data_IF_759826742080
#
_entry.id   IF_759826742080
#
_cell.length_a   1.000
_cell.length_b   1.000
_cell.length_c   1.000
_cell.angle_alpha   90.00
_cell.angle_beta   90.00
_cell.angle_gamma   90.00
#
_symmetry.space_group_name_H-M   'P 1'
#
loop_
_entity.id
_entity.type
_entity.pdbx_description
1 polymer ?
#
# COMPACT_ATOMS: atom_id res chain seq x y z
N UNK A 1 -22.69 -14.80 2.10
CA UNK A 1 -22.32 -13.18 2.28
C UNK A 1 -22.01 -13.04 0.54
N UNK A 2 -22.45 -11.86 0.12
CA UNK A 2 -22.37 -11.30 -0.97
C UNK A 2 -20.45 -10.62 -0.77
N UNK A 3 -19.53 -11.05 -1.09
CA UNK A 3 -18.56 -9.84 -1.32
C UNK A 3 -18.79 -8.36 -1.68
N UNK A 4 -18.31 -7.18 -1.18
CA UNK A 4 -18.44 -6.29 -2.11
C UNK A 4 -17.93 -5.86 -3.22
N UNK A 5 -17.08 -6.66 -3.99
CA UNK A 5 -16.54 -6.35 -5.70
C UNK A 5 -17.02 -7.63 -6.32
N UNK A 6 -18.03 -8.69 -5.44
CA UNK A 6 -18.58 -9.50 -6.53
C UNK A 6 -18.73 -9.26 -7.84
N UNK A 7 -18.34 -9.72 -8.61
CA UNK A 7 -18.50 -9.40 -10.11
C UNK A 7 -17.94 -8.32 -10.94
N UNK A 8 -17.57 -7.65 -9.67
CA UNK A 8 -16.00 -6.55 -11.07
C UNK A 8 -14.74 -7.54 -10.92
N UNK A 9 -14.72 -6.56 -12.07
CA UNK A 9 -13.03 -6.72 -12.65
C UNK A 9 -12.15 -5.60 -12.51
N UNK A 10 -11.35 -5.98 -12.07
CA UNK A 10 -9.42 -4.77 -11.61
C UNK A 10 -9.16 -5.82 -12.91
N UNK A 11 -7.99 -4.87 -13.29
CA UNK A 11 -6.54 -4.10 -13.83
C UNK A 11 -5.44 -4.01 -12.76
N UNK A 12 -4.59 -4.76 -12.51
CA UNK A 12 -3.60 -4.41 -11.34
C UNK A 12 -2.12 -4.37 -12.45
N UNK A 13 -1.49 -2.71 -12.72
CA UNK A 13 -0.28 -3.01 -13.26
C UNK A 13 1.20 -3.10 -12.46
N UNK A 14 2.25 -3.31 -12.57
CA UNK A 14 3.44 -3.62 -11.70
C UNK A 14 2.72 -4.81 -10.34
N UNK A 15 2.06 -5.91 -10.45
CA UNK A 15 1.54 -6.09 -9.52
C UNK A 15 2.38 -7.46 -8.91
N UNK A 16 3.17 -8.17 -9.38
CA UNK A 16 4.00 -8.63 -9.02
C UNK A 16 4.95 -8.75 -7.19
N UNK A 17 4.65 -7.32 -6.87
CA UNK A 17 5.52 -6.82 -5.65
C UNK A 17 4.76 -5.76 -5.03
N UNK A 18 5.43 -5.58 -4.36
CA UNK A 18 5.23 -3.94 -3.19
C UNK A 18 3.58 -3.94 -3.05
N UNK A 19 3.17 -2.44 -3.96
CA UNK A 19 1.85 -2.02 -3.04
C UNK A 19 1.18 -2.30 -4.59
N UNK A 20 1.64 -2.68 -5.55
CA UNK A 20 0.94 -3.18 -6.69
C UNK A 20 0.07 -5.05 -6.21
N UNK A 21 1.08 -5.60 -5.44
CA UNK A 21 0.69 -6.66 -5.37
C UNK A 21 -0.38 -7.26 -4.09
N UNK A 22 0.07 -5.88 -3.36
CA UNK A 22 -0.77 -5.87 -2.26
C UNK A 22 -2.28 -5.35 -2.28
N UNK A 23 -2.68 -4.40 -3.50
CA UNK A 23 -3.61 -3.90 -4.36
C UNK A 23 -4.54 -5.04 -4.90
N UNK A 24 -3.71 -5.79 -5.81
CA UNK A 24 -4.34 -7.17 -6.34
C UNK A 24 -5.27 -8.27 -5.56
N UNK A 25 -3.90 -8.46 -4.58
CA UNK A 25 -4.74 -9.28 -3.07
C UNK A 25 -6.00 -9.01 -2.52
N UNK A 26 -5.68 -7.76 -2.15
CA UNK A 26 -6.84 -7.21 -1.44
C UNK A 26 -8.16 -6.77 -2.14
N UNK A 27 -7.87 -6.42 -3.46
CA UNK A 27 -9.48 -6.58 -4.60
C UNK A 27 -10.20 -7.98 -4.84
N UNK A 28 -8.57 -9.27 -4.64
CA UNK A 28 -9.37 -10.48 -4.49
C UNK A 28 -10.02 -10.92 -3.75
N UNK A 29 -9.48 -10.41 -2.52
CA UNK A 29 -10.35 -10.88 -1.32
C UNK A 29 -11.53 -10.17 -1.02
N UNK A 30 -11.77 -8.90 -1.59
CA UNK A 30 -13.19 -8.56 -1.41
C UNK A 30 -14.08 -8.92 -3.00
N UNK A 31 -13.67 -9.97 -3.57
CA UNK A 31 -14.58 -10.62 -4.58
C UNK A 31 -14.32 -10.27 -5.82
N UNK A 32 -13.18 -8.97 -6.23
CA UNK A 32 -13.19 -9.20 -7.63
C UNK A 32 -12.73 -9.99 -8.42
N UNK A 33 -12.45 -10.07 -9.69
CA UNK A 33 -11.92 -11.06 -10.70
C UNK A 33 -10.62 -10.08 -10.81
N UNK A 34 -9.84 -10.38 -10.98
CA UNK A 34 -8.41 -9.19 -10.84
C UNK A 34 -7.21 -10.08 -12.32
N UNK A 35 -7.03 -9.26 -12.64
CA UNK A 35 -5.85 -9.24 -13.48
C UNK A 35 -4.70 -8.70 -13.30
N UNK A 36 -3.51 -9.49 -13.29
CA UNK A 36 -2.32 -8.56 -13.08
C UNK A 36 -1.22 -8.36 -13.94
N UNK A 37 -0.59 -7.63 -14.27
CA UNK A 37 0.20 -7.76 -15.33
C UNK A 37 1.98 -7.52 -14.66
N UNK A 38 3.23 -8.03 -15.10
CA UNK A 38 4.71 -7.78 -14.43
C UNK A 38 5.25 -8.05 -15.67
N UNK A 39 6.94 -8.01 -15.12
CA UNK A 39 7.87 -8.25 -16.08
C UNK A 39 8.73 -9.93 -15.83
N UNK A 40 7.63 -10.25 -14.73
CA UNK A 40 8.48 -11.49 -14.19
C UNK A 40 7.34 -12.79 -13.96
N UNK A 41 7.49 -14.00 -14.15
CA UNK A 41 6.26 -14.85 -14.31
C UNK A 41 7.60 -15.94 -14.09
N UNK A 42 6.67 -17.25 -13.87
CA UNK A 42 7.26 -18.80 -13.23
C UNK A 42 8.52 -19.15 -14.58
N UNK A 43 8.15 -19.15 -15.38
CA UNK A 43 8.72 -19.10 -17.40
C UNK A 43 9.83 -18.43 -17.49
N UNK A 44 9.54 -17.15 -16.73
CA UNK A 44 10.69 -15.85 -17.44
C UNK A 44 10.93 -14.76 -16.24
N UNK A 45 12.50 -14.82 -15.96
CA UNK A 45 12.48 -13.74 -14.86
C UNK A 45 12.84 -12.39 -15.74
N UNK A 46 12.76 -11.56 -15.20
CA UNK A 46 13.18 -10.15 -15.41
C UNK A 46 14.44 -10.03 -15.73
N UNK A 47 14.64 -9.25 -16.48
CA UNK A 47 16.20 -8.58 -16.82
C UNK A 47 16.98 -8.21 -15.15
N UNK A 48 15.95 -7.65 -14.44
CA UNK A 48 16.59 -7.35 -13.07
C UNK A 48 16.54 -8.36 -12.08
N UNK A 49 16.73 -9.84 -12.80
CA UNK A 49 17.20 -11.03 -11.84
C UNK A 49 16.24 -10.65 -10.46
N UNK A 50 14.79 -10.92 -10.43
CA UNK A 50 14.44 -10.88 -9.02
C UNK A 50 13.55 -11.41 -9.20
N UNK A 51 13.12 -12.44 -7.73
CA UNK A 51 12.87 -13.73 -7.66
C UNK A 51 11.00 -13.89 -7.43
N UNK A 52 10.63 -12.55 -7.70
CA UNK A 52 9.41 -12.63 -7.59
C UNK A 52 8.41 -12.69 -8.83
N UNK A 53 7.38 -13.13 -8.58
CA UNK A 53 6.64 -13.55 -10.01
C UNK A 53 5.55 -13.03 -9.85
N UNK A 54 4.42 -12.91 -11.47
CA UNK A 54 2.65 -12.43 -11.16
C UNK A 54 2.14 -14.13 -10.63
N UNK A 55 2.60 -14.80 -10.71
CA UNK A 55 1.82 -15.95 -9.85
C UNK A 55 2.00 -16.46 -8.65
N UNK A 56 3.27 -15.52 -7.90
CA UNK A 56 3.60 -15.54 -6.50
C UNK A 56 2.71 -14.43 -5.50
N UNK A 57 1.71 -13.60 -6.82
CA UNK A 57 0.88 -12.41 -6.71
C UNK A 57 -0.47 -13.03 -5.71
N UNK A 58 -1.18 -14.10 -6.91
CA UNK A 58 -2.18 -14.78 -7.03
C UNK A 58 -2.38 -15.92 -5.48
N UNK A 59 -0.80 -16.44 -5.23
CA UNK A 59 -0.34 -17.36 -3.67
C UNK A 59 0.09 -16.35 -2.29
N UNK A 60 -0.53 -15.05 -2.41
CA UNK A 60 0.13 -13.89 -1.63
C UNK A 60 -0.30 -13.72 -0.60
N UNK A 61 -0.32 -14.35 0.33
CA UNK A 61 -0.99 -14.58 1.84
C UNK A 61 0.09 -14.65 3.14
N UNK A 62 1.25 -15.22 2.75
CA UNK A 62 2.49 -15.68 4.09
C UNK A 62 3.64 -15.17 3.87
N UNK A 63 3.67 -14.17 3.77
CA UNK A 63 5.07 -13.20 3.89
C UNK A 63 5.88 -12.49 5.07
N UNK A 64 6.21 -13.06 5.90
CA UNK A 64 6.17 -12.17 7.02
C UNK A 64 7.52 -11.06 7.18
N UNK A 65 8.34 -10.85 6.01
CA UNK A 65 9.68 -9.85 5.46
C UNK A 65 8.91 -8.28 5.61
N UNK A 66 7.97 -8.28 5.80
CA UNK A 66 7.55 -6.73 5.79
C UNK A 66 6.67 -6.22 6.82
N UNK A 67 7.46 -5.99 7.92
CA UNK A 67 6.54 -5.61 9.46
C UNK A 67 7.00 -4.39 9.94
N UNK A 68 8.18 -3.65 8.70
CA UNK A 68 8.55 -2.31 9.25
C UNK A 68 8.42 -0.93 8.34
N UNK A 69 7.49 -0.92 7.48
CA UNK A 69 6.72 0.32 6.69
C UNK A 69 5.23 -0.55 6.78
N UNK A 70 4.55 0.89 6.35
CA UNK A 70 2.87 0.50 5.89
C UNK A 70 2.97 -0.68 5.09
N UNK A 71 2.32 -1.97 5.28
CA UNK A 71 2.39 -2.90 4.60
C UNK A 71 1.52 -2.96 3.02
N UNK A 72 1.57 -3.15 2.23
CA UNK A 72 1.28 -3.17 0.89
C UNK A 72 -0.50 -3.40 0.76
N UNK A 73 -0.45 -4.77 1.70
CA UNK A 73 -1.86 -4.94 2.27
C UNK A 73 -2.83 -3.20 2.51
N UNK A 74 -2.30 -2.76 3.44
CA UNK A 74 -2.75 -1.37 4.25
C UNK A 74 -3.35 -0.77 3.00
N UNK A 75 -2.37 -0.56 1.73
CA UNK A 75 -2.48 -0.03 0.55
C UNK A 75 -3.68 -0.53 -0.15
N UNK A 76 -3.76 -1.48 0.14
CA UNK A 76 -4.83 -2.64 -0.96
C UNK A 76 -6.00 -2.55 -0.49
N UNK A 77 -6.04 -2.23 0.96
CA UNK A 77 -7.32 -2.16 1.27
C UNK A 77 -8.20 -0.68 1.38
N UNK A 78 -7.00 0.32 1.42
CA UNK A 78 -7.44 1.75 0.96
C UNK A 78 -8.30 1.71 -0.43
N UNK A 79 -7.83 1.04 -1.67
CA UNK A 79 -7.81 0.68 -3.01
C UNK A 79 -9.74 0.13 -2.91
N UNK A 80 -9.35 -0.94 -2.25
CA UNK A 80 -11.17 -1.88 -1.64
C UNK A 80 -11.89 -0.64 -0.94
N UNK A 81 -11.67 0.24 0.18
CA UNK A 81 -12.83 1.09 0.66
C UNK A 81 -13.09 1.90 -0.57
N UNK A 82 -12.33 2.76 -1.19
CA UNK A 82 -12.39 3.89 -2.05
C UNK A 82 -13.26 2.98 -3.66
N UNK A 83 -13.02 1.77 -4.18
CA UNK A 83 -13.59 1.13 -4.82
C UNK A 83 -15.25 0.54 -4.26
N UNK A 84 -15.78 0.66 -2.95
CA UNK A 84 -16.64 0.13 -2.60
C UNK A 84 -17.26 1.50 -2.25
N UNK A 85 -16.83 2.84 -2.31
CA UNK A 85 -17.65 4.05 -2.21
C UNK A 85 -18.57 4.56 -2.76
N UNK A 86 -20.07 4.23 -2.33
CA UNK A 86 -20.84 5.29 -3.24
C UNK A 86 -20.44 6.39 -3.56
N UNK A 87 -19.73 7.38 -2.82
CA UNK A 87 -19.58 8.71 -3.27
C UNK A 87 -18.28 9.11 -3.80
N UNK A 88 -17.44 7.59 -4.02
CA UNK A 88 -15.79 8.11 -4.67
C UNK A 88 -15.68 9.22 -5.63
N UNK A 89 -16.58 9.26 -6.09
CA UNK A 89 -16.28 10.44 -7.36
C UNK A 89 -15.82 11.49 -6.73
N UNK A 90 -16.34 12.27 -5.44
CA UNK A 90 -15.85 13.41 -4.98
C UNK A 90 -14.92 13.59 -4.14
N UNK A 91 -14.58 12.39 -4.33
CA UNK A 91 -12.92 12.71 -4.11
C UNK A 91 -11.84 12.28 -5.16
N UNK A 92 -12.51 12.24 -6.30
CA UNK A 92 -11.75 12.37 -7.99
C UNK A 92 -10.53 13.74 -7.95
N UNK A 93 -9.30 13.64 -8.20
CA UNK A 93 -9.05 14.73 -7.93
C UNK A 93 -7.75 15.16 -6.95
N UNK A 94 -8.44 14.25 -5.56
CA UNK A 94 -7.79 14.96 -4.38
C UNK A 94 -6.09 13.87 -4.25
N UNK A 95 -5.21 14.18 -3.46
CA UNK A 95 -4.49 13.47 -2.96
C UNK A 95 -4.65 12.97 -1.71
N UNK A 96 -4.89 11.95 -1.33
CA UNK A 96 -5.35 10.90 -0.36
C UNK A 96 -4.47 10.27 0.40
N UNK A 97 -4.01 10.95 1.82
CA UNK A 97 -3.31 10.06 2.70
C UNK A 97 -3.77 8.08 2.99
N UNK A 98 -3.42 7.11 2.94
CA UNK A 98 -3.84 5.95 3.41
C UNK A 98 -4.55 6.31 4.70
N UNK A 99 -3.64 6.92 5.40
CA UNK A 99 -4.09 6.98 7.05
C UNK A 99 -5.89 7.55 7.39
N UNK A 100 -5.24 8.33 6.47
CA UNK A 100 -6.55 9.07 7.04
C UNK A 100 -8.03 8.78 6.15
N UNK A 101 -7.85 7.69 5.30
CA UNK A 101 -8.74 6.81 4.49
C UNK A 101 -8.72 5.30 5.70
N UNK A 102 -7.97 5.28 6.07
CA UNK A 102 -8.11 3.90 7.40
C UNK A 102 -8.73 4.41 8.88
N UNK A 103 -8.85 6.07 8.72
CA UNK A 103 -9.95 6.15 9.97
C UNK A 103 -11.14 6.32 9.46
N UNK A 104 -11.64 6.91 7.93
CA UNK A 104 -12.44 7.69 7.26
C UNK A 104 -13.62 5.94 7.23
N UNK A 105 -12.54 4.61 6.36
CA UNK A 105 -13.34 4.13 6.50
C UNK A 105 -13.50 2.80 7.50
N UNK A 106 -12.24 3.02 8.37
CA UNK A 106 -12.18 1.49 9.37
C UNK A 106 -11.85 0.43 8.91
N UNK A 107 -10.70 0.73 8.38
CA UNK A 107 -9.38 -0.42 8.15
C UNK A 107 -8.33 -0.39 8.78
N UNK A 108 -7.83 -1.55 9.07
CA UNK A 108 -6.38 -1.48 9.84
C UNK A 108 -5.19 -2.21 8.70
N UNK A 109 -4.11 -2.28 9.43
CA UNK A 109 -2.94 -3.43 8.53
C UNK A 109 -3.32 -4.81 8.87
N UNK A 110 -2.52 -5.62 8.31
CA UNK A 110 -2.70 -6.95 8.78
C UNK A 110 -1.88 -7.37 9.94
N UNK A 111 -1.48 -6.38 10.63
CA UNK A 111 -1.17 -6.86 12.44
C UNK A 111 -2.51 -6.33 13.42
N UNK A 112 -2.88 -5.53 12.71
CA UNK A 112 -4.03 -4.83 13.02
C UNK A 112 -4.04 -3.32 13.55
N UNK A 113 -2.32 -2.94 13.60
CA UNK A 113 -2.38 -1.39 13.54
C UNK A 113 -3.26 -0.70 12.63
N UNK A 114 -3.17 1.10 12.41
CA UNK A 114 -3.37 1.91 11.61
C UNK A 114 -2.21 2.97 12.03
N UNK A 115 -0.90 2.26 10.79
CA UNK A 115 0.25 2.98 10.53
C UNK A 115 -0.33 4.68 10.05
N UNK A 116 0.12 5.85 11.12
CA UNK A 116 -0.20 7.34 10.26
C UNK A 116 1.26 8.19 10.38
N UNK A 117 1.81 8.10 9.37
CA UNK A 117 2.85 8.69 8.94
C UNK A 117 2.93 10.29 9.30
N UNK A 118 1.71 11.16 9.01
CA UNK A 118 1.89 12.35 9.39
C UNK A 118 1.49 12.56 10.77
N UNK A 119 1.47 11.49 11.90
CA UNK A 119 1.68 11.66 13.65
C UNK A 119 3.05 11.45 13.35
N UNK A 120 3.18 10.38 13.17
CA UNK A 120 4.69 9.74 13.01
C UNK A 120 5.92 10.87 12.93
N UNK A 121 5.65 11.32 12.03
CA UNK A 121 6.47 12.61 11.50
C UNK A 121 6.75 13.94 11.99
N UNK A 122 5.43 14.45 12.26
CA UNK A 122 5.34 15.73 13.32
C UNK A 122 5.87 15.15 15.18
N UNK A 123 5.59 14.27 15.23
CA UNK A 123 5.78 13.66 16.85
C UNK A 123 7.07 13.57 17.20
N UNK A 124 8.03 12.60 16.20
CA UNK A 124 9.12 11.83 15.97
C UNK A 124 10.20 12.10 15.06
N UNK A 125 10.29 12.52 13.95
CA UNK A 125 11.23 13.02 13.23
C UNK A 125 11.35 14.40 13.01
N UNK A 126 10.26 15.46 12.56
CA UNK A 126 10.22 16.66 12.65
C UNK A 126 11.65 17.62 13.83
N UNK A 127 11.09 16.82 15.44
CA UNK A 127 11.41 18.12 16.24
C UNK A 127 13.12 17.19 16.34
N UNK A 128 14.05 15.84 15.38
CA UNK A 128 15.07 15.77 15.39
C UNK A 128 15.88 16.23 14.01
N UNK A 129 15.14 16.38 12.92
CA UNK A 129 15.15 17.06 11.80
C UNK A 129 15.63 18.20 12.52
N UNK A 130 15.13 19.11 13.08
CA UNK A 130 14.92 20.48 13.37
C UNK A 130 16.33 20.27 14.51
N UNK A 131 16.84 19.87 15.32
CA UNK A 131 17.99 19.88 16.12
C UNK A 131 19.20 19.81 15.26
N UNK A 132 19.08 19.00 13.75
CA UNK A 132 20.09 18.81 12.96
C UNK A 132 20.34 19.81 12.31
N UNK A 133 18.99 20.49 11.96
CA UNK A 133 19.57 21.72 11.30
C UNK A 133 20.30 22.98 11.76
N UNK A 134 19.46 23.10 13.28
CA UNK A 134 20.03 24.09 13.86
C UNK A 134 21.36 23.93 14.64
N UNK A 135 21.73 22.47 14.52
CA UNK A 135 23.23 21.96 15.00
C UNK A 135 23.85 22.43 13.86
N UNK A 136 23.67 22.49 12.29
CA UNK A 136 24.41 22.86 11.57
C UNK A 136 24.60 24.21 10.79
N UNK A 137 23.40 24.64 11.54
CA UNK A 137 23.45 26.42 11.58
C UNK A 137 24.14 26.84 12.40
N UNK A 138 24.33 26.02 13.49
CA UNK A 138 25.92 26.51 14.68
C UNK A 138 27.07 26.69 14.54
N UNK A 139 27.35 26.02 13.53
CA UNK A 139 29.09 25.29 13.14
C UNK A 139 29.05 26.87 11.89
N UNK A 140 29.24 27.96 12.60
CA UNK A 140 29.95 28.81 11.27
C UNK A 140 31.45 28.37 10.86
N UNK A 141 31.65 27.39 9.70
CA UNK A 141 33.19 27.47 9.23
C UNK A 141 33.89 28.36 10.36
N UNK A 142 35.15 27.20 10.74
CA UNK A 142 35.81 27.51 11.47
C UNK A 142 37.40 27.92 9.91
#
# INVERSE_FOLDING_TARGET
MNLPLAGHVAFVAGGTRGGGRGIATELGAAGATVYVTGRSTRAAKSDLDRPETIEDTAEYGKDPHFAHSETPAFLGRAVVALATDPDVLSKTGQSLATWDLAEEYGFTDRDGSQPHWGRYFRHTLAPQLDTVVDGLTQDPVQ
#
